data_IF_776681543767
#
_entry.id   IF_776681543767
#
_cell.length_a   1.000
_cell.length_b   1.000
_cell.length_c   1.000
_cell.angle_alpha   90.00
_cell.angle_beta   90.00
_cell.angle_gamma   90.00
#
_symmetry.space_group_name_H-M   'P 1'
#
loop_
_entity.id
_entity.type
_entity.pdbx_description
1 polymer ?
#
# COMPACT_ATOMS: atom_id res chain seq x y z
N UNK A 1 8.69 49.12 20.73
CA UNK A 1 7.76 48.63 19.62
C UNK A 1 7.76 46.70 20.09
N UNK A 2 6.42 47.08 20.74
CA UNK A 2 5.82 45.79 21.03
C UNK A 2 4.89 44.90 20.28
N UNK A 3 5.02 43.73 19.17
CA UNK A 3 4.38 43.39 18.67
C UNK A 3 3.35 42.54 19.18
N UNK A 4 2.22 42.99 19.30
CA UNK A 4 1.34 42.25 19.90
C UNK A 4 0.72 41.19 18.89
N UNK A 5 1.38 39.96 19.32
CA UNK A 5 0.73 38.77 18.33
C UNK A 5 -0.78 38.35 18.49
N UNK A 6 -1.68 39.22 17.52
CA UNK A 6 -3.50 38.35 17.34
C UNK A 6 -3.50 37.13 17.35
N UNK A 7 -3.54 36.18 18.84
CA UNK A 7 -4.33 35.10 18.58
C UNK A 7 -5.20 35.17 20.24
N UNK A 8 -6.41 35.23 19.23
CA UNK A 8 -7.78 35.48 20.05
C UNK A 8 -7.91 34.25 20.36
N UNK A 9 -7.51 33.82 21.44
CA UNK A 9 -7.70 32.48 22.84
C UNK A 9 -6.72 32.25 23.66
N UNK A 10 -6.23 33.72 23.86
CA UNK A 10 -5.51 33.35 25.34
C UNK A 10 -5.98 32.31 26.91
N UNK A 11 -5.45 31.03 27.16
CA UNK A 11 -5.66 30.63 28.45
C UNK A 11 -6.99 29.40 28.57
N UNK A 12 -6.93 28.45 27.28
CA UNK A 12 -7.34 27.37 27.43
C UNK A 12 -6.69 26.52 28.02
N UNK A 13 -7.10 25.46 28.98
CA UNK A 13 -5.90 24.66 29.77
C UNK A 13 -5.87 22.98 28.81
N UNK A 14 -5.00 23.09 28.87
CA UNK A 14 -4.89 21.17 28.18
C UNK A 14 -5.26 20.00 29.29
N UNK A 15 -6.62 19.53 28.96
CA UNK A 15 -7.66 18.32 29.41
C UNK A 15 -6.67 17.77 29.99
N UNK A 16 -5.64 17.12 29.65
CA UNK A 16 -4.77 16.05 30.07
C UNK A 16 -3.50 16.28 31.17
N UNK A 17 -3.04 17.87 31.14
CA UNK A 17 -2.19 17.89 31.93
C UNK A 17 -2.11 19.33 32.48
N UNK A 18 -2.74 20.11 31.90
CA UNK A 18 -3.34 21.67 32.34
C UNK A 18 -2.00 22.83 31.73
N UNK A 19 -0.95 21.86 30.90
CA UNK A 19 -0.30 23.10 30.17
C UNK A 19 -1.24 23.91 29.34
N UNK A 20 -0.57 24.75 29.04
CA UNK A 20 -1.37 25.97 27.83
C UNK A 20 -1.47 25.05 26.53
N UNK A 21 -2.50 25.23 26.62
CA UNK A 21 -3.30 24.54 25.18
C UNK A 21 -3.01 24.98 24.00
N UNK A 22 -2.29 23.96 22.60
CA UNK A 22 -2.26 24.36 21.63
C UNK A 22 -3.68 24.77 20.13
N UNK A 23 -4.83 24.37 20.80
CA UNK A 23 -6.00 24.35 20.48
C UNK A 23 -6.72 23.13 20.32
N UNK A 24 -7.51 22.69 19.72
CA UNK A 24 -7.94 20.74 19.91
C UNK A 24 -7.32 20.57 19.24
N UNK A 25 -7.21 19.02 19.40
CA UNK A 25 -6.75 18.27 18.88
C UNK A 25 -6.92 16.67 19.62
N UNK A 26 -7.52 16.11 18.40
CA UNK A 26 -8.01 14.54 18.42
C UNK A 26 -9.14 14.95 19.69
N UNK A 27 -10.19 15.80 19.16
CA UNK A 27 -11.53 16.13 19.98
C UNK A 27 -11.68 16.83 21.32
N UNK A 28 -10.50 17.14 21.70
CA UNK A 28 -10.26 18.36 22.79
C UNK A 28 -9.04 19.00 22.39
N UNK A 29 -9.35 19.99 23.31
CA UNK A 29 -8.30 20.92 23.98
C UNK A 29 -6.94 20.78 24.85
N UNK A 30 -6.31 20.18 24.19
CA UNK A 30 -4.83 20.01 24.52
C UNK A 30 -3.38 20.79 24.30
N UNK A 31 -2.35 20.35 24.48
CA UNK A 31 -1.24 21.32 24.54
C UNK A 31 -0.55 20.14 23.16
N UNK A 32 0.52 20.74 22.67
CA UNK A 32 1.16 19.26 21.79
C UNK A 32 2.27 18.43 22.07
N UNK A 33 2.40 18.89 23.65
CA UNK A 33 3.09 17.21 24.10
C UNK A 33 2.30 16.44 24.41
N UNK A 34 0.83 16.94 24.70
CA UNK A 34 -0.67 15.78 24.80
C UNK A 34 -0.88 14.70 23.80
N UNK A 35 -0.68 15.87 23.11
CA UNK A 35 -1.34 15.29 21.10
C UNK A 35 -0.77 14.75 20.52
N UNK A 36 0.73 15.35 20.88
CA UNK A 36 2.16 14.57 19.95
C UNK A 36 2.16 12.76 20.97
N UNK A 37 2.18 12.83 22.18
CA UNK A 37 1.62 11.40 22.88
C UNK A 37 0.94 10.73 22.31
N UNK A 38 -0.44 10.91 22.51
CA UNK A 38 -1.48 10.09 22.13
C UNK A 38 -1.43 9.94 20.12
N UNK A 39 -0.94 10.55 19.62
CA UNK A 39 -0.77 10.20 18.32
C UNK A 39 0.37 9.30 18.05
N UNK A 40 1.34 8.99 18.29
CA UNK A 40 2.27 8.17 18.98
C UNK A 40 2.10 7.20 19.31
N UNK A 41 1.28 6.98 20.63
CA UNK A 41 0.63 5.90 21.51
C UNK A 41 -0.16 4.95 20.69
N UNK A 42 -1.42 6.21 19.74
CA UNK A 42 -2.40 5.18 18.97
C UNK A 42 -2.08 4.62 17.98
N UNK A 43 -0.65 4.91 16.45
CA UNK A 43 -0.53 4.63 15.52
C UNK A 43 0.02 3.69 16.24
N UNK A 44 1.17 3.27 16.88
CA UNK A 44 2.21 1.71 17.00
C UNK A 44 1.51 0.99 17.84
N UNK A 45 -0.04 1.12 18.56
CA UNK A 45 -0.70 0.55 19.48
C UNK A 45 -0.08 0.14 20.74
N UNK A 46 0.42 1.58 21.18
CA UNK A 46 1.34 1.34 22.79
C UNK A 46 0.35 0.47 23.50
N UNK A 47 0.74 -0.64 24.33
CA UNK A 47 0.70 -0.98 25.78
C UNK A 47 1.58 -1.13 27.27
N UNK A 48 0.85 0.15 27.32
CA UNK A 48 2.05 0.70 28.45
C UNK A 48 1.55 -0.24 29.88
N UNK A 49 2.26 -0.20 30.67
CA UNK A 49 2.06 -0.69 31.94
C UNK A 49 2.46 0.56 32.53
N UNK A 50 1.64 0.36 34.19
CA UNK A 50 1.79 1.49 35.47
C UNK A 50 3.22 1.36 35.60
N UNK A 51 3.53 2.79 36.19
CA UNK A 51 4.80 2.82 36.44
C UNK A 51 4.45 1.57 38.78
N UNK A 52 4.03 2.35 38.69
CA UNK A 52 3.36 1.75 40.54
C UNK A 52 2.24 0.44 40.05
N UNK A 53 2.65 -0.35 39.44
CA UNK A 53 1.79 -1.84 39.30
C UNK A 53 2.03 -2.67 40.59
N UNK A 54 0.78 -3.02 41.13
CA UNK A 54 0.64 -3.81 41.94
C UNK A 54 0.79 -3.11 43.64
N UNK A 55 1.11 -1.69 43.64
CA UNK A 55 0.88 -0.32 44.48
C UNK A 55 -0.84 -0.43 45.04
N UNK A 56 -0.58 0.28 46.20
CA UNK A 56 -2.60 0.77 46.16
C UNK A 56 -2.82 1.91 45.18
N UNK A 57 -1.85 2.68 44.75
CA UNK A 57 -1.99 3.96 43.98
C UNK A 57 -1.74 3.51 42.23
N UNK A 58 -2.21 2.22 41.97
CA UNK A 58 -1.72 1.32 40.74
C UNK A 58 -3.05 2.38 40.23
N UNK A 59 -2.73 3.00 38.72
CA UNK A 59 -3.90 3.58 37.63
C UNK A 59 -3.80 5.06 38.33
N UNK A 60 -3.38 5.17 39.53
CA UNK A 60 -3.83 6.77 39.77
C UNK A 60 -2.29 7.55 39.71
N UNK A 61 -1.33 7.17 39.13
CA UNK A 61 -0.31 8.63 38.81
C UNK A 61 -0.55 9.94 38.32
N UNK A 62 -0.19 10.97 39.28
CA UNK A 62 -0.43 12.16 38.62
C UNK A 62 0.10 12.69 37.22
N UNK A 63 -0.90 13.06 36.20
CA UNK A 63 -0.39 13.76 34.94
C UNK A 63 -0.46 15.94 35.05
N UNK A 64 0.03 15.79 35.49
CA UNK A 64 0.23 17.49 35.10
C UNK A 64 1.48 17.93 33.98
N UNK A 65 1.70 19.10 33.98
CA UNK A 65 2.75 19.65 33.10
C UNK A 65 4.25 18.74 33.33
N UNK A 66 4.38 18.88 34.59
CA UNK A 66 6.04 18.62 35.21
C UNK A 66 6.12 17.08 35.03
N UNK A 67 5.15 16.59 35.29
CA UNK A 67 5.18 14.87 35.89
C UNK A 67 4.57 13.47 34.53
N UNK A 68 3.60 14.66 34.08
CA UNK A 68 2.75 14.02 32.63
C UNK A 68 4.08 12.77 32.18
N UNK A 69 5.13 12.86 32.08
CA UNK A 69 5.97 12.03 31.64
C UNK A 69 6.98 11.00 32.79
N UNK A 70 6.11 10.77 33.59
CA UNK A 70 6.13 9.68 34.60
C UNK A 70 6.10 8.32 34.51
N UNK A 71 4.89 8.30 34.54
CA UNK A 71 3.92 7.12 34.30
C UNK A 71 2.94 7.44 33.17
N UNK A 72 3.53 6.74 31.21
CA UNK A 72 2.90 6.64 29.76
C UNK A 72 1.43 5.63 30.04
N UNK A 73 1.64 4.43 31.17
CA UNK A 73 0.03 4.32 31.09
C UNK A 73 -0.79 5.48 31.91
N UNK A 74 -0.97 5.70 32.37
CA UNK A 74 -1.92 6.60 33.64
C UNK A 74 -2.02 7.79 32.77
N UNK A 75 -0.87 8.40 31.58
CA UNK A 75 -1.05 9.50 30.52
C UNK A 75 -2.15 8.69 29.62
N UNK A 76 -1.50 8.23 29.40
CA UNK A 76 -2.40 7.76 27.60
C UNK A 76 -3.99 6.96 28.33
N UNK A 77 -4.33 6.52 29.61
CA UNK A 77 -5.51 6.14 29.61
C UNK A 77 -6.09 7.56 30.25
N UNK A 78 -5.38 8.90 31.20
CA UNK A 78 -6.42 10.12 31.04
C UNK A 78 -6.82 10.48 29.88
N UNK A 79 -5.77 10.34 28.55
CA UNK A 79 -6.23 11.29 27.28
C UNK A 79 -7.21 10.45 26.81
N UNK A 80 -7.70 9.07 27.04
CA UNK A 80 -8.54 8.18 26.27
C UNK A 80 -9.91 8.84 27.08
N UNK A 81 -9.37 8.49 28.67
CA UNK A 81 -10.96 8.76 29.46
C UNK A 81 -11.37 10.07 29.40
N UNK A 82 -10.67 11.24 29.15
CA UNK A 82 -11.25 13.02 28.15
C UNK A 82 -11.66 13.08 26.90
N UNK A 83 -11.42 11.93 26.34
CA UNK A 83 -12.64 11.86 25.33
C UNK A 83 -11.17 12.12 23.99
N UNK A 84 -10.26 12.17 24.11
CA UNK A 84 -9.45 11.98 22.69
C UNK A 84 -9.71 11.07 21.39
N UNK A 85 -9.88 10.89 20.52
CA UNK A 85 -10.36 10.45 19.49
C UNK A 85 -9.48 9.51 18.96
N UNK A 86 -9.24 8.14 19.14
CA UNK A 86 -7.98 7.71 18.61
C UNK A 86 -8.48 7.08 17.13
N UNK A 87 -9.57 7.28 16.59
CA UNK A 87 -10.46 7.32 14.83
C UNK A 87 -9.60 8.34 14.11
N UNK A 88 -9.28 9.67 14.77
CA UNK A 88 -8.93 11.01 14.59
C UNK A 88 -7.48 10.54 13.83
N UNK A 89 -6.93 9.90 14.29
CA UNK A 89 -5.53 9.27 14.24
C UNK A 89 -5.30 9.17 12.90
N UNK A 90 -5.18 9.49 11.82
CA UNK A 90 -4.68 9.16 10.60
C UNK A 90 -3.80 8.36 10.42
N UNK A 91 -3.28 7.14 9.75
CA UNK A 91 -2.05 6.94 9.61
C UNK A 91 -1.07 7.67 8.80
N UNK A 92 -0.08 6.88 8.99
CA UNK A 92 0.99 7.31 8.18
C UNK A 92 1.03 7.87 7.31
N UNK A 93 1.34 9.61 7.16
CA UNK A 93 1.53 10.07 5.73
C UNK A 93 2.86 9.28 4.88
N UNK A 94 2.97 8.52 4.25
CA UNK A 94 4.13 8.48 3.69
C UNK A 94 5.11 9.59 3.59
N UNK A 95 6.58 9.00 3.42
CA UNK A 95 7.74 10.03 3.33
C UNK A 95 7.14 11.15 2.17
N UNK A 96 6.74 12.67 2.75
CA UNK A 96 6.74 13.18 1.49
C UNK A 96 7.77 13.57 0.74
N UNK A 97 7.75 13.29 -0.70
CA UNK A 97 7.89 13.57 -1.78
C UNK A 97 9.64 14.55 -1.51
N UNK A 98 9.48 15.30 -1.27
CA UNK A 98 10.52 16.35 -0.78
C UNK A 98 11.85 15.40 -0.24
N UNK A 99 11.58 14.50 0.66
CA UNK A 99 12.72 13.89 1.18
C UNK A 99 13.47 12.78 0.42
N UNK A 100 12.15 12.31 -0.62
CA UNK A 100 13.05 11.32 -2.01
C UNK A 100 13.65 12.18 -2.86
N UNK A 101 13.50 13.42 -3.06
CA UNK A 101 13.95 13.95 -3.78
C UNK A 101 15.02 14.71 -3.39
N UNK A 102 15.13 15.04 -2.07
CA UNK A 102 16.43 15.52 -1.12
C UNK A 102 17.31 14.67 -1.46
N UNK A 103 17.07 13.09 -0.96
CA UNK A 103 18.28 12.38 -1.73
C UNK A 103 18.52 12.05 -2.64
N UNK A 104 17.39 12.18 -3.57
CA UNK A 104 17.56 11.71 -5.13
C UNK A 104 18.77 13.17 -5.63
N UNK A 105 18.39 14.41 -5.36
CA UNK A 105 19.42 15.74 -6.14
C UNK A 105 20.91 15.71 -5.04
N UNK A 106 20.91 15.17 -3.96
CA UNK A 106 22.07 14.82 -3.45
C UNK A 106 22.73 13.48 -3.79
N UNK A 107 22.18 12.74 -4.80
CA UNK A 107 22.73 11.41 -5.64
C UNK A 107 22.91 11.99 -7.08
N UNK A 108 22.72 13.14 -7.35
CA UNK A 108 22.44 14.02 -8.91
C UNK A 108 23.61 15.02 -8.84
N UNK A 109 24.15 15.67 -7.52
CA UNK A 109 25.30 16.20 -7.32
C UNK A 109 26.58 15.46 -7.07
N UNK A 110 26.95 14.04 -7.44
CA UNK A 110 28.09 13.05 -7.98
C UNK A 110 28.34 13.17 -8.98
N UNK A 111 27.38 13.72 -10.00
CA UNK A 111 27.59 13.18 -11.78
C UNK A 111 27.35 14.18 -12.49
N UNK A 112 28.53 15.07 -12.81
CA UNK A 112 28.38 16.44 -13.85
C UNK A 112 27.62 16.14 -15.33
N UNK A 113 27.54 14.77 -15.99
CA UNK A 113 27.27 14.53 -17.23
C UNK A 113 25.82 14.31 -17.47
N UNK A 114 25.11 14.37 -16.84
CA UNK A 114 23.35 14.08 -17.69
C UNK A 114 22.47 15.84 -16.97
N UNK A 115 22.51 16.43 -17.34
CA UNK A 115 21.96 17.27 -17.64
C UNK A 115 20.42 17.41 -18.83
N UNK A 116 19.44 16.66 -18.34
CA UNK A 116 18.42 17.03 -19.13
C UNK A 116 17.32 17.62 -18.45
N UNK A 117 16.47 18.50 -19.27
CA UNK A 117 15.87 19.24 -18.75
C UNK A 117 14.40 18.75 -18.53
N UNK A 118 13.53 19.15 -17.47
CA UNK A 118 12.22 18.56 -17.22
C UNK A 118 11.12 18.48 -18.10
N UNK A 119 10.25 17.79 -18.17
CA UNK A 119 8.74 18.46 -19.14
C UNK A 119 8.13 18.65 -18.45
N UNK A 120 7.04 19.97 -18.92
CA UNK A 120 6.30 19.99 -18.12
C UNK A 120 4.88 19.12 -17.70
N UNK A 121 4.29 19.24 -16.87
CA UNK A 121 3.24 18.31 -16.38
C UNK A 121 1.70 19.20 -17.26
N UNK A 122 1.20 19.04 -17.98
CA UNK A 122 -0.01 19.57 -18.18
C UNK A 122 -1.39 18.44 -17.29
N UNK A 123 -1.77 19.25 -15.74
CA UNK A 123 -2.40 18.83 -15.07
C UNK A 123 -4.23 18.35 -15.96
N UNK A 124 -4.26 17.05 -15.92
CA UNK A 124 -5.74 16.67 -16.51
C UNK A 124 -6.53 16.60 -15.34
N UNK A 125 -7.44 17.48 -14.66
CA UNK A 125 -8.83 16.66 -13.65
C UNK A 125 -9.54 16.16 -14.13
N UNK A 126 -9.75 14.82 -13.27
CA UNK A 126 -10.88 13.54 -13.70
C UNK A 126 -11.85 13.76 -12.49
N UNK A 127 -12.88 14.50 -13.26
CA UNK A 127 -14.18 14.72 -12.47
C UNK A 127 -15.09 13.20 -11.88
N UNK A 128 -14.91 13.30 -10.45
CA UNK A 128 -15.88 12.30 -10.88
C UNK A 128 -17.47 12.70 -10.90
N UNK A 129 -18.30 11.32 -11.49
CA UNK A 129 -19.39 11.93 -11.13
C UNK A 129 -19.60 10.56 -10.25
N UNK A 130 -20.38 11.33 -8.91
CA UNK A 130 -21.60 10.60 -8.20
C UNK A 130 -22.64 10.40 -8.43
N UNK A 131 -23.61 9.09 -8.95
CA UNK A 131 -24.91 8.56 -8.94
C UNK A 131 -25.38 7.94 -8.38
N UNK A 132 -26.23 8.09 -7.23
CA UNK A 132 -27.03 6.74 -6.29
C UNK A 132 -27.66 6.41 -7.23
N UNK A 133 -28.62 5.05 -7.39
CA UNK A 133 -29.63 4.19 -7.50
C UNK A 133 -29.53 3.15 -7.20
N UNK A 134 -29.98 1.90 -6.42
CA UNK A 134 -31.44 1.57 -5.52
C UNK A 134 -31.61 0.28 -6.32
N UNK A 135 -32.24 -0.74 -5.62
CA UNK A 135 -32.03 -2.09 -5.42
C UNK A 135 -33.85 -2.39 -6.40
N UNK A 136 -33.45 -3.46 -7.45
CA UNK A 136 -33.68 -4.27 -8.09
C UNK A 136 -33.52 -4.79 -9.49
N UNK A 137 -32.87 -6.05 -9.84
CA UNK A 137 -32.81 -6.42 -10.84
C UNK A 137 -32.60 -7.97 -10.62
N UNK A 138 -33.37 -9.00 -11.74
CA UNK A 138 -33.35 -10.32 -11.49
C UNK A 138 -32.24 -11.10 -11.85
N UNK A 139 -31.92 -12.58 -11.83
CA UNK A 139 -31.11 -13.11 -11.94
C UNK A 139 -30.21 -13.30 -13.11
N UNK A 140 -28.91 -13.00 -13.39
CA UNK A 140 -28.72 -12.64 -14.36
C UNK A 140 -28.19 -14.03 -15.02
N UNK A 141 -28.44 -14.67 -16.00
CA UNK A 141 -28.11 -15.74 -16.91
C UNK A 141 -26.36 -16.34 -16.58
N UNK A 142 -26.22 -17.34 -16.30
CA UNK A 142 -24.38 -17.10 -15.84
C UNK A 142 -23.51 -17.31 -17.05
N UNK A 143 -23.67 -16.66 -18.46
CA UNK A 143 -23.17 -16.48 -19.29
C UNK A 143 -22.53 -15.57 -19.50
N UNK A 144 -23.28 -14.55 -18.87
CA UNK A 144 -23.25 -12.69 -18.88
C UNK A 144 -22.33 -12.43 -17.68
N UNK A 145 -22.22 -13.48 -16.91
CA UNK A 145 -21.45 -13.19 -15.61
C UNK A 145 -19.81 -13.41 -16.18
N UNK A 146 -19.62 -14.21 -16.70
CA UNK A 146 -18.20 -14.73 -17.21
C UNK A 146 -17.89 -13.90 -18.02
N UNK A 147 -18.20 -13.17 -18.67
CA UNK A 147 -17.76 -12.05 -20.10
C UNK A 147 -17.58 -10.59 -19.23
N UNK A 148 -18.41 -10.04 -18.68
CA UNK A 148 -18.02 -9.41 -17.34
C UNK A 148 -16.44 -9.49 -16.93
N UNK A 149 -16.88 -10.70 -16.23
CA UNK A 149 -14.97 -10.60 -15.50
C UNK A 149 -13.75 -10.83 -16.59
N UNK A 150 -13.85 -11.68 -17.79
CA UNK A 150 -12.95 -11.48 -18.74
C UNK A 150 -12.59 -10.10 -19.21
N UNK A 151 -13.59 -9.21 -19.74
CA UNK A 151 -13.12 -7.62 -19.39
C UNK A 151 -12.62 -7.09 -18.09
N UNK A 152 -13.24 -7.38 -17.39
CA UNK A 152 -12.36 -6.53 -15.89
C UNK A 152 -11.06 -7.31 -15.70
N UNK A 153 -10.79 -8.36 -16.40
CA UNK A 153 -9.53 -9.17 -16.21
C UNK A 153 -8.53 -8.62 -17.19
N UNK A 154 -9.05 -7.80 -18.12
CA UNK A 154 -8.69 -7.01 -19.70
C UNK A 154 -8.21 -5.74 -18.95
N UNK A 155 -9.54 -5.47 -18.61
CA UNK A 155 -8.67 -3.82 -17.66
C UNK A 155 -7.58 -3.98 -16.68
N UNK A 156 -7.54 -4.60 -16.31
CA UNK A 156 -6.81 -5.43 -15.21
C UNK A 156 -5.20 -5.13 -15.52
N UNK A 157 -5.60 -6.03 -16.35
CA UNK A 157 -3.84 -6.29 -17.42
C UNK A 157 -3.59 -5.21 -17.73
N UNK A 158 -4.31 -4.11 -19.04
CA UNK A 158 -4.15 -3.18 -18.94
C UNK A 158 -2.92 -1.80 -17.99
N UNK A 159 -3.96 -2.12 -16.91
CA UNK A 159 -3.37 -1.21 -15.80
C UNK A 159 -1.86 -1.50 -15.48
N UNK A 160 -2.32 -2.80 -15.26
CA UNK A 160 -0.51 -3.18 -15.46
C UNK A 160 0.46 -2.85 -16.35
N UNK A 161 0.34 -2.74 -17.49
CA UNK A 161 0.91 -2.49 -18.40
C UNK A 161 0.97 -1.03 -18.75
N UNK A 162 0.04 0.00 -17.80
CA UNK A 162 0.26 1.46 -18.08
C UNK A 162 1.23 1.68 -16.30
N UNK A 163 1.00 1.18 -15.81
CA UNK A 163 1.86 1.28 -14.24
C UNK A 163 3.39 1.45 -14.71
N UNK A 164 3.81 -0.34 -15.26
CA UNK A 164 5.07 -0.37 -15.61
C UNK A 164 5.78 1.00 -16.95
N UNK A 165 4.83 1.27 -17.33
CA UNK A 165 5.63 2.66 -18.33
C UNK A 165 5.62 3.91 -17.08
N UNK A 166 5.04 3.55 -16.28
CA UNK A 166 5.48 5.12 -15.31
C UNK A 166 6.35 4.75 -14.10
N UNK A 167 7.06 3.86 -13.92
CA UNK A 167 8.38 3.92 -13.44
C UNK A 167 9.53 3.67 -13.82
N UNK A 168 10.86 4.41 -13.42
CA UNK A 168 11.73 5.32 -14.40
C UNK A 168 12.61 4.05 -14.53
N UNK A 169 12.97 3.20 -13.69
CA UNK A 169 13.70 2.14 -14.26
C UNK A 169 13.29 1.10 -14.93
N UNK A 170 12.54 0.69 -14.63
CA UNK A 170 11.49 -0.21 -16.64
C UNK A 170 11.82 0.84 -17.99
N UNK A 171 11.20 1.89 -17.69
CA UNK A 171 11.13 2.60 -18.82
C UNK A 171 12.57 2.94 -19.33
N UNK A 172 14.02 3.18 -18.27
CA UNK A 172 15.40 2.85 -18.59
C UNK A 172 15.31 1.88 -19.36
N UNK A 173 14.85 0.83 -19.40
CA UNK A 173 15.07 -0.72 -20.36
C UNK A 173 15.33 -0.55 -21.56
N UNK A 174 16.36 -1.16 -22.68
CA UNK A 174 16.07 -1.40 -23.50
C UNK A 174 14.14 -1.82 -23.97
N UNK A 175 14.28 -1.70 -24.97
CA UNK A 175 12.64 -1.85 -25.77
C UNK A 175 12.47 -3.23 -25.62
N UNK A 176 13.23 -3.92 -26.16
CA UNK A 176 13.59 -5.21 -26.38
C UNK A 176 13.35 -6.13 -24.95
N UNK A 177 14.34 -5.24 -23.75
CA UNK A 177 13.99 -5.94 -22.25
C UNK A 177 12.73 -5.12 -21.47
N UNK A 178 11.86 -4.39 -22.00
CA UNK A 178 10.66 -3.96 -21.35
C UNK A 178 9.90 -4.80 -21.41
N UNK A 179 9.63 -5.30 -22.95
CA UNK A 179 8.34 -6.45 -23.50
C UNK A 179 8.86 -7.56 -22.97
N UNK A 180 10.38 -8.11 -22.97
CA UNK A 180 10.60 -9.28 -22.18
C UNK A 180 10.40 -9.38 -20.93
N UNK A 181 10.53 -8.55 -20.28
CA UNK A 181 10.58 -8.28 -18.54
C UNK A 181 9.23 -8.36 -18.23
N UNK A 182 7.87 -8.21 -19.07
CA UNK A 182 6.33 -8.30 -18.67
C UNK A 182 6.42 -9.79 -19.23
N UNK A 183 6.42 -10.40 -20.64
CA UNK A 183 6.37 -11.51 -21.15
C UNK A 183 7.11 -12.61 -20.14
N UNK A 184 8.20 -12.47 -19.13
CA UNK A 184 8.55 -13.45 -18.73
C UNK A 184 7.42 -13.34 -17.22
N UNK A 185 7.14 -12.32 -17.04
CA UNK A 185 6.29 -12.18 -15.39
C UNK A 185 5.17 -12.05 -15.57
N UNK A 186 4.39 -11.47 -16.57
CA UNK A 186 3.19 -11.63 -16.56
C UNK A 186 2.08 -12.20 -15.86
N UNK A 187 2.06 -13.10 -15.59
CA UNK A 187 1.31 -13.94 -14.44
C UNK A 187 1.68 -13.50 -13.09
N UNK A 188 3.04 -13.21 -12.46
CA UNK A 188 2.78 -12.92 -11.21
C UNK A 188 2.85 -11.39 -11.11
N UNK A 189 3.08 -10.58 -12.08
CA UNK A 189 2.39 -9.05 -11.84
C UNK A 189 0.83 -9.14 -11.85
N UNK A 190 0.29 -10.16 -12.67
CA UNK A 190 -1.41 -9.93 -12.81
C UNK A 190 -2.07 -10.52 -11.56
N UNK A 191 -1.76 -11.38 -11.38
CA UNK A 191 -1.88 -11.96 -9.25
C UNK A 191 -1.72 -10.94 -8.83
N UNK A 192 -0.36 -10.55 -8.56
CA UNK A 192 -0.14 -9.10 -7.71
C UNK A 192 -1.19 -7.58 -7.91
N UNK A 193 -1.79 -7.77 -9.20
CA UNK A 193 -3.17 -6.40 -9.65
C UNK A 193 -4.24 -6.65 -9.13
N UNK A 194 -4.33 -8.83 -9.94
CA UNK A 194 -5.62 -8.50 -9.38
C UNK A 194 -6.12 -9.09 -7.88
N UNK A 195 -5.66 -9.19 -6.74
CA UNK A 195 -5.43 -9.33 -5.55
C UNK A 195 -5.54 -7.45 -5.27
N UNK A 196 -4.88 -6.96 -5.49
CA UNK A 196 -4.71 -5.30 -5.08
C UNK A 196 -6.39 -4.86 -5.26
N UNK A 197 -6.69 -5.30 -6.43
CA UNK A 197 -7.91 -4.84 -6.71
C UNK A 197 -9.50 -5.75 -6.25
N UNK A 198 -9.10 -6.20 -5.68
CA UNK A 198 -10.36 -7.28 -4.82
C UNK A 198 -10.47 -8.38 -6.28
N UNK A 199 -10.27 -8.35 -6.81
CA UNK A 199 -10.65 -8.70 -8.33
C UNK A 199 -10.98 -10.25 -8.00
N UNK A 200 -9.74 -11.47 -7.44
CA UNK A 200 -9.86 -12.34 -7.38
C UNK A 200 -11.08 -13.29 -6.16
N UNK A 201 -11.01 -12.21 -5.45
CA UNK A 201 -12.31 -13.01 -3.72
C UNK A 201 -13.33 -12.34 -5.18
N UNK A 202 -13.13 -11.39 -5.59
CA UNK A 202 -14.87 -11.06 -6.37
C UNK A 202 -15.03 -11.41 -7.22
N UNK A 203 -14.22 -12.78 -8.04
CA UNK A 203 -14.15 -14.07 -9.11
C UNK A 203 -13.97 -14.81 -9.01
N UNK A 204 -14.26 -15.35 -7.21
CA UNK A 204 -13.28 -16.53 -7.41
C UNK A 204 -14.05 -17.81 -8.19
N UNK A 205 -15.48 -17.72 -8.60
CA UNK A 205 -16.13 -18.62 -9.32
C UNK A 205 -15.67 -19.09 -10.91
N UNK A 206 -14.86 -18.05 -11.34
CA UNK A 206 -14.17 -18.44 -12.29
C UNK A 206 -12.68 -19.13 -12.03
N UNK A 207 -12.07 -19.09 -11.21
CA UNK A 207 -11.21 -20.18 -10.85
C UNK A 207 -11.72 -21.70 -10.69
N UNK A 208 -12.95 -21.65 -10.83
CA UNK A 208 -13.49 -23.27 -10.44
C UNK A 208 -13.91 -24.03 -12.26
N UNK A 209 -13.90 -22.79 -13.12
CA UNK A 209 -13.38 -23.45 -14.42
C UNK A 209 -11.84 -23.75 -14.89
N UNK A 210 -11.17 -24.16 -14.22
CA UNK A 210 -10.08 -24.77 -14.57
C UNK A 210 -10.38 -26.28 -14.52
N UNK A 211 -9.88 -26.82 -15.50
CA UNK A 211 -10.06 -28.19 -15.91
C UNK A 211 -9.34 -29.01 -15.24
N UNK A 212 -8.01 -28.59 -15.38
CA UNK A 212 -7.15 -29.12 -13.89
C UNK A 212 -7.23 -29.03 -12.67
N UNK A 213 -7.63 -30.16 -12.08
CA UNK A 213 -8.11 -29.92 -10.40
C UNK A 213 -7.18 -29.88 -9.78
N UNK A 214 -5.79 -30.52 -10.11
CA UNK A 214 -4.53 -30.08 -9.28
C UNK A 214 -4.27 -29.00 -9.41
N UNK A 215 -4.08 -27.85 -10.54
CA UNK A 215 -3.76 -27.18 -10.82
C UNK A 215 -4.32 -26.05 -10.13
N UNK A 216 -5.97 -26.06 -10.26
CA UNK A 216 -7.00 -24.92 -9.61
C UNK A 216 -7.08 -25.25 -8.38
N UNK A 217 -6.86 -26.55 -7.90
CA UNK A 217 -6.64 -26.21 -5.80
C UNK A 217 -5.12 -25.32 -5.71
N UNK A 218 -4.08 -26.05 -6.37
CA UNK A 218 -2.94 -25.18 -5.81
C UNK A 218 -2.91 -23.68 -6.25
N UNK A 219 -3.88 -22.73 -7.03
CA UNK A 219 -3.96 -21.69 -7.18
C UNK A 219 -4.76 -21.03 -6.50
N UNK A 220 -6.10 -21.74 -6.22
CA UNK A 220 -7.43 -21.08 -5.43
C UNK A 220 -6.24 -20.68 -3.71
N UNK A 221 -5.44 -21.87 -3.20
CA UNK A 221 -4.58 -22.14 -2.29
C UNK A 221 -3.88 -20.98 -2.48
N UNK A 222 -2.84 -20.65 -3.25
CA UNK A 222 -1.93 -19.75 -3.52
C UNK A 222 -2.45 -18.31 -3.33
N UNK A 223 -3.83 -18.18 -4.07
CA UNK A 223 -4.10 -16.85 -3.87
C UNK A 223 -5.11 -16.62 -2.44
N UNK A 224 -5.64 -17.36 -1.67
CA UNK A 224 -6.25 -17.45 -0.33
C UNK A 224 -5.12 -17.15 0.42
N UNK A 225 -3.97 -17.61 0.42
CA UNK A 225 -2.46 -17.41 1.02
C UNK A 225 -1.81 -15.97 1.18
N UNK A 226 -2.04 -15.80 -0.66
CA UNK A 226 -1.70 -13.99 -0.96
C UNK A 226 -2.48 -13.10 0.48
N UNK A 227 -4.05 -13.35 -0.26
CA UNK A 227 -5.06 -12.14 0.50
C UNK A 227 -4.61 -12.23 1.98
N UNK A 228 -4.65 -13.63 2.99
CA UNK A 228 -4.83 -13.78 4.31
C UNK A 228 -3.34 -12.94 4.43
N UNK A 229 -1.84 -12.85 3.53
CA UNK A 229 -1.05 -11.81 3.97
C UNK A 229 -1.46 -10.81 4.52
N UNK A 230 -2.19 -10.49 3.55
CA UNK A 230 -3.16 -8.46 3.55
C UNK A 230 -1.83 -7.95 3.48
N UNK A 231 -1.10 -8.16 2.06
CA UNK A 231 -0.66 -7.22 1.84
C UNK A 231 -0.36 -5.92 1.38
N UNK A 232 0.36 -4.53 2.18
CA UNK A 232 -0.26 -3.34 2.08
C UNK A 232 0.76 -2.75 0.78
N UNK A 233 0.49 -1.63 0.51
CA UNK A 233 0.34 -1.32 -0.78
C UNK A 233 1.75 -1.02 -1.02
N UNK A 234 2.94 -0.71 0.13
CA UNK A 234 4.22 -1.12 0.11
C UNK A 234 4.92 -2.27 -0.86
N UNK A 235 4.21 -3.27 -0.11
CA UNK A 235 4.68 -4.52 0.21
C UNK A 235 4.49 -5.31 -1.44
N UNK A 236 3.19 -4.68 -1.71
CA UNK A 236 2.71 -5.15 -3.04
C UNK A 236 3.52 -4.32 -4.45
N UNK A 237 3.29 -2.94 -4.03
CA UNK A 237 4.97 -2.46 -5.18
C UNK A 237 5.93 -3.02 -4.97
N UNK A 238 6.17 -3.35 -4.02
CA UNK A 238 7.85 -3.81 -3.91
C UNK A 238 7.85 -5.07 -4.59
N UNK A 239 6.95 -5.68 -4.30
CA UNK A 239 7.22 -7.06 -5.20
C UNK A 239 6.51 -7.06 -6.80
N UNK A 240 5.62 -6.04 -7.40
CA UNK A 240 5.71 -5.57 -8.45
C UNK A 240 7.03 -5.67 -9.04
N UNK A 241 7.66 -4.29 -8.86
CA UNK A 241 9.06 -4.54 -9.15
C UNK A 241 9.88 -4.97 -9.15
N UNK A 242 9.94 -6.20 -7.38
CA UNK A 242 10.87 -7.62 -7.98
C UNK A 242 10.57 -8.28 -9.18
N UNK A 243 8.96 -8.64 -9.36
CA UNK A 243 8.82 -9.54 -10.79
C UNK A 243 9.20 -8.65 -11.89
N UNK A 244 8.71 -7.34 -11.92
CA UNK A 244 9.19 -6.26 -13.16
C UNK A 244 10.57 -6.58 -13.95
N UNK A 245 11.48 -6.26 -12.41
CA UNK A 245 13.00 -5.99 -13.02
C UNK A 245 14.02 -7.20 -13.03
N UNK A 246 13.24 -8.29 -12.74
CA UNK A 246 14.33 -9.79 -11.92
C UNK A 246 15.04 -10.14 -13.42
N UNK A 247 16.35 -9.77 -12.80
CA UNK A 247 17.53 -10.27 -14.22
C UNK A 247 17.79 -8.91 -15.05
N UNK A 248 17.10 -7.94 -14.87
CA UNK A 248 17.24 -6.92 -16.48
C UNK A 248 17.28 -5.21 -15.10
N UNK A 249 17.50 -5.56 -13.89
CA UNK A 249 17.90 -4.05 -13.08
C UNK A 249 18.80 -4.24 -12.14
N UNK A 250 19.11 -5.35 -11.90
CA UNK A 250 19.88 -5.73 -10.61
C UNK A 250 20.16 -5.28 -9.34
N UNK A 251 20.63 -3.50 -9.34
CA UNK A 251 21.09 -2.59 -8.26
C UNK A 251 19.18 -2.47 -7.68
N UNK A 252 18.57 -1.53 -8.49
CA UNK A 252 17.39 -1.73 -8.15
C UNK A 252 16.45 -2.76 -7.92
N UNK A 253 16.63 -3.74 -8.39
CA UNK A 253 16.32 -5.44 -7.83
C UNK A 253 16.89 -5.49 -6.46
N UNK A 254 17.67 -5.76 -6.27
CA UNK A 254 18.55 -5.82 -4.82
C UNK A 254 17.83 -4.97 -3.98
N UNK A 255 17.85 -3.49 -4.46
CA UNK A 255 17.34 -2.80 -3.33
C UNK A 255 16.11 -2.95 -2.79
N UNK A 256 15.23 -3.07 -3.98
CA UNK A 256 13.50 -3.33 -3.63
C UNK A 256 13.47 -5.08 -2.56
N UNK A 257 14.34 -5.89 -3.23
CA UNK A 257 14.66 -6.64 -1.80
C UNK A 257 14.84 -6.44 -0.72
N UNK A 258 15.60 -5.89 -0.24
CA UNK A 258 16.53 -5.05 0.98
C UNK A 258 15.36 -4.04 1.90
N UNK A 259 14.77 -3.93 1.10
CA UNK A 259 13.28 -2.42 1.39
C UNK A 259 12.14 -3.11 1.78
N UNK A 260 11.32 -4.04 0.98
CA UNK A 260 10.39 -4.95 1.37
C UNK A 260 11.30 -5.93 2.36
N UNK A 261 12.06 -6.49 2.71
CA UNK A 261 12.33 -6.67 4.20
C UNK A 261 12.58 -6.31 5.18
N UNK A 262 12.95 -5.08 5.19
CA UNK A 262 13.11 -3.82 6.18
C UNK A 262 12.14 -3.02 6.89
N UNK A 263 10.90 -3.17 5.46
CA UNK A 263 9.51 -2.54 5.66
C UNK A 263 8.58 -3.46 6.35
N UNK A 264 8.73 -5.37 5.98
CA UNK A 264 8.35 -5.58 7.00
C UNK A 264 8.75 -5.97 8.36
N UNK A 265 9.79 -6.07 8.39
CA UNK A 265 10.20 -6.00 9.77
C UNK A 265 10.05 -5.06 10.85
N UNK A 266 9.52 -3.79 9.93
CA UNK A 266 9.46 -2.64 10.66
C UNK A 266 7.76 -2.57 10.93
N UNK A 267 7.25 -2.74 10.15
CA UNK A 267 5.73 -2.59 9.88
C UNK A 267 4.61 -3.73 10.49
N UNK A 268 5.33 -5.41 10.58
CA UNK A 268 4.73 -6.41 10.75
C UNK A 268 5.63 -6.77 11.87
N UNK A 269 5.94 -7.08 13.01
CA UNK A 269 7.15 -7.52 13.76
C UNK A 269 6.50 -8.41 14.56
N UNK A 270 5.45 -8.62 14.32
CA UNK A 270 4.88 -9.83 14.95
C UNK A 270 4.85 -11.57 13.82
N UNK A 271 4.97 -10.88 12.48
CA UNK A 271 5.42 -12.24 11.46
C UNK A 271 6.94 -12.19 11.10
N UNK A 272 7.98 -12.56 11.73
CA UNK A 272 9.09 -12.65 11.36
C UNK A 272 9.22 -13.59 10.49
N UNK A 273 8.46 -14.45 9.71
CA UNK A 273 8.35 -15.57 8.62
C UNK A 273 7.86 -14.55 7.15
N UNK A 274 7.66 -13.41 7.81
CA UNK A 274 6.56 -12.42 6.47
C UNK A 274 8.05 -12.86 4.86
N UNK A 275 8.53 -12.40 4.76
CA UNK A 275 9.78 -11.76 4.08
C UNK A 275 9.68 -13.66 3.14
N UNK A 276 10.17 -14.65 3.76
CA UNK A 276 10.05 -16.03 3.32
C UNK A 276 8.99 -15.84 2.48
N UNK A 277 7.76 -16.41 3.35
CA UNK A 277 6.32 -16.39 2.93
C UNK A 277 5.92 -15.29 1.66
N UNK A 278 6.84 -14.39 1.45
CA UNK A 278 6.15 -13.39 0.26
C UNK A 278 7.17 -13.88 -0.91
N UNK A 279 8.32 -14.59 -0.83
CA UNK A 279 9.19 -14.69 -1.82
C UNK A 279 9.11 -16.24 -2.14
N UNK A 280 8.78 -16.58 -1.38
CA UNK A 280 8.52 -18.30 -2.03
C UNK A 280 6.65 -18.98 -2.31
N UNK A 281 6.16 -17.35 -2.16
CA UNK A 281 4.76 -17.31 -3.32
C UNK A 281 4.93 -16.84 -4.31
N UNK A 282 5.60 -15.70 -4.30
CA UNK A 282 6.61 -15.30 -5.81
C UNK A 282 7.19 -16.29 -6.43
N UNK A 283 7.85 -17.12 -6.05
CA UNK A 283 8.31 -18.50 -6.59
C UNK A 283 7.58 -19.51 -7.45
N UNK A 284 5.80 -19.56 -6.43
CA UNK A 284 5.16 -20.53 -7.54
C UNK A 284 4.23 -19.68 -7.85
N UNK A 285 3.87 -18.69 -8.25
CA UNK A 285 2.97 -17.78 -8.68
C UNK A 285 3.37 -18.28 -10.09
N UNK A 286 4.48 -18.30 -10.95
CA UNK A 286 4.94 -18.35 -12.04
C UNK A 286 4.00 -19.85 -12.91
N UNK A 287 3.92 -20.45 -11.90
CA UNK A 287 3.65 -22.05 -13.02
C UNK A 287 1.88 -21.86 -13.19
N UNK A 288 1.37 -20.74 -12.88
CA UNK A 288 -0.15 -20.86 -12.88
C UNK A 288 -0.52 -20.09 -14.24
N UNK A 289 0.24 -19.85 -15.44
CA UNK A 289 0.11 -19.27 -16.57
C UNK A 289 -0.92 -19.67 -17.38
N UNK A 290 -1.05 -20.94 -17.95
CA UNK A 290 -1.71 -21.87 -18.92
C UNK A 290 -3.44 -22.00 -18.27
N UNK A 291 -3.39 -21.90 -16.46
CA UNK A 291 -4.23 -21.57 -15.79
C UNK A 291 -5.18 -20.26 -15.52
N UNK A 292 -4.47 -19.25 -15.75
CA UNK A 292 -4.72 -17.99 -15.64
C UNK A 292 -5.51 -17.78 -17.35
N UNK A 293 -4.33 -17.96 -18.52
CA UNK A 293 -5.18 -17.47 -19.98
C UNK A 293 -6.48 -18.41 -19.94
N UNK A 294 -6.72 -19.57 -19.40
CA UNK A 294 -7.98 -20.26 -19.44
C UNK A 294 -9.01 -19.93 -18.91
N UNK A 295 -8.81 -19.38 -17.75
CA UNK A 295 -9.67 -18.89 -16.69
C UNK A 295 -10.10 -17.57 -17.22
N UNK A 296 -9.22 -16.16 -17.97
CA UNK A 296 -9.55 -15.16 -17.88
C UNK A 296 -9.35 -14.67 -19.24
N UNK A 297 -8.35 -15.26 -20.31
CA UNK A 297 -8.09 -14.48 -21.65
C UNK A 297 -8.56 -15.42 -23.18
N UNK A 298 -9.47 -16.82 -22.67
CA UNK A 298 -9.01 -17.74 -23.44
C UNK A 298 -9.62 -17.20 -24.64
N UNK A 299 -11.14 -16.60 -23.95
CA UNK A 299 -12.15 -15.91 -25.42
C UNK A 299 -11.62 -14.65 -26.24
N UNK A 300 -10.53 -13.45 -25.31
CA UNK A 300 -10.38 -12.82 -25.81
C UNK A 300 -8.69 -13.22 -26.59
N UNK A 301 -8.03 -14.14 -26.68
CA UNK A 301 -6.60 -14.55 -27.46
C UNK A 301 -7.10 -15.26 -28.91
N UNK A 302 -8.23 -16.59 -28.15
CA UNK A 302 -8.44 -16.97 -29.34
C UNK A 302 -7.24 -18.15 -29.09
N UNK A 303 -6.53 -18.52 -30.16
CA UNK A 303 -5.15 -18.92 -30.15
C UNK A 303 -3.56 -18.12 -30.26
N UNK A 304 -3.79 -17.38 -30.25
CA UNK A 304 -2.93 -15.95 -29.80
C UNK A 304 -2.22 -16.38 -28.37
N UNK A 305 -0.71 -16.74 -28.45
CA UNK A 305 -0.28 -16.05 -27.24
C UNK A 305 -0.46 -15.40 -26.10
N UNK A 306 -0.41 -14.92 -25.08
CA UNK A 306 -0.53 -13.64 -24.17
C UNK A 306 0.44 -13.01 -24.77
N UNK A 307 2.25 -13.28 -24.79
CA UNK A 307 3.01 -12.76 -25.14
C UNK A 307 3.16 -12.05 -26.75
N UNK A 308 2.28 -12.90 -27.33
CA UNK A 308 2.46 -11.91 -28.73
C UNK A 308 1.63 -10.73 -28.65
N UNK A 309 0.40 -10.87 -27.83
CA UNK A 309 -0.36 -9.59 -27.31
C UNK A 309 0.74 -8.54 -26.50
N UNK A 310 1.33 -9.09 -25.82
CA UNK A 310 2.27 -8.15 -24.95
C UNK A 310 2.86 -7.78 -26.58
N UNK A 311 3.76 -8.23 -26.74
CA UNK A 311 4.71 -7.88 -28.21
C UNK A 311 3.50 -6.77 -28.96
N UNK A 312 2.80 -6.49 -29.30
CA UNK A 312 1.90 -6.14 -30.20
C UNK A 312 1.39 -4.72 -29.74
N UNK A 313 1.03 -4.91 -27.96
CA UNK A 313 0.55 -3.40 -27.58
C UNK A 313 1.93 -2.84 -27.43
N UNK A 314 3.64 -3.30 -27.40
CA UNK A 314 4.41 -2.25 -27.24
C UNK A 314 5.40 -2.36 -29.01
N UNK A 315 4.73 -3.02 -29.58
CA UNK A 315 5.44 -2.65 -31.24
C UNK A 315 4.02 -1.79 -31.94
N UNK A 316 2.68 -1.17 -31.50
CA UNK A 316 2.05 -0.09 -31.96
C UNK A 316 2.64 0.90 -31.21
N UNK A 317 3.50 1.42 -30.61
CA UNK A 317 4.23 2.91 -30.21
C UNK A 317 4.86 3.25 -31.57
N UNK A 318 4.61 4.72 -31.81
CA UNK A 318 5.08 5.03 -32.60
C UNK A 318 6.36 5.58 -32.22
#
# INVERSE_FOLDING_TARGET
MTTTSNRILLDVPCRVCQDHSSGKHYGIFSCDGCAGFFKRSVRRHRQYVCKNRGAADEGQCIVDKTHRNQCRACRLRKCLEIGMNKEAVQHERGPRNSTLRRHMTLFAMSQPDLVLTPPEQKATKERSPASSVDSTAPPLCSSQVTDATKEAAARIFFQLINWSKTFLPYVGLSHKDQVAAICERWSQLFILVAIENGFVASNSAILETIEDCTTRTKLISLVTRIEQLRLDTNENNALRVIALLKGKASQVEQFSYVNLAHHQQLVYPCQPLRYIQTMLMMESMGSFESALVQAYFKHSLGQTKITKLISDIFGNEP
#
